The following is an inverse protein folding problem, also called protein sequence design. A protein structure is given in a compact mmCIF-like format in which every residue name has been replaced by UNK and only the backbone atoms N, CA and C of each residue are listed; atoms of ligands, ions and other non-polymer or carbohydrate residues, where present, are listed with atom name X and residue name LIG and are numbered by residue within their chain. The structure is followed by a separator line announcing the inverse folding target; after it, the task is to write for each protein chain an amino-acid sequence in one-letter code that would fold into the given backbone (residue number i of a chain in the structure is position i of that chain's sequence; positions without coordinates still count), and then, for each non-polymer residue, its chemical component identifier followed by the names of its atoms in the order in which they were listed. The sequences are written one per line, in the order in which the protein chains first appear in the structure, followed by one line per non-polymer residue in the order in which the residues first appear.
data_IF_759604984062
#
_entry.id   IF_759604984062
#
_cell.length_a   1.000
_cell.length_b   1.000
_cell.length_c   1.000
_cell.angle_alpha   90.00
_cell.angle_beta   90.00
_cell.angle_gamma   90.00
#
_symmetry.space_group_name_H-M   'P 1'
#
loop_
_entity.id
_entity.type
_entity.pdbx_description
1 polymer ?
#
# COMPACT_ATOMS: atom_id res chain seq x y z
N UNK A 1 15.02 10.51 -33.00
CA UNK A 1 13.73 10.34 -33.17
C UNK A 1 12.86 9.73 -32.11
N UNK A 2 11.91 10.32 -31.81
CA UNK A 2 10.91 10.11 -30.42
C UNK A 2 10.49 8.30 -30.38
N UNK A 3 10.94 7.55 -29.50
CA UNK A 3 10.55 6.25 -28.90
C UNK A 3 8.71 6.57 -28.58
N UNK A 4 8.32 6.17 -29.59
CA UNK A 4 6.97 5.80 -29.24
C UNK A 4 7.05 5.46 -27.29
N UNK A 5 5.76 5.72 -26.54
CA UNK A 5 5.14 4.75 -25.38
C UNK A 5 4.90 3.14 -25.53
N UNK A 6 4.75 2.15 -26.59
CA UNK A 6 4.53 1.19 -26.65
C UNK A 6 6.14 0.51 -26.82
N UNK A 7 6.84 1.19 -27.70
CA UNK A 7 8.29 0.64 -27.71
C UNK A 7 9.42 0.70 -26.18
N UNK A 8 8.96 1.90 -25.68
CA UNK A 8 9.72 2.35 -24.32
C UNK A 8 9.16 0.66 -23.35
N UNK A 9 8.18 0.58 -23.30
CA UNK A 9 7.47 -0.24 -22.57
C UNK A 9 7.95 -1.49 -22.62
N UNK A 10 7.90 -1.96 -24.45
CA UNK A 10 8.24 -3.25 -25.17
C UNK A 10 9.85 -3.86 -24.12
N UNK A 11 10.65 -2.67 -24.33
CA UNK A 11 12.32 -2.32 -24.35
C UNK A 11 12.64 -3.16 -22.76
N UNK A 12 11.94 -1.95 -21.95
CA UNK A 12 11.73 -2.46 -20.47
C UNK A 12 10.96 -3.44 -19.99
N UNK A 13 10.27 -4.12 -20.77
CA UNK A 13 9.79 -5.51 -20.79
C UNK A 13 10.99 -6.66 -20.87
N UNK A 14 11.36 -6.50 -21.72
CA UNK A 14 12.89 -7.24 -22.35
C UNK A 14 13.72 -7.31 -21.22
N UNK A 15 14.10 -5.96 -20.68
CA UNK A 15 15.15 -5.83 -19.47
C UNK A 15 14.56 -6.41 -18.35
N UNK A 16 13.18 -6.09 -17.77
CA UNK A 16 13.14 -7.50 -16.36
C UNK A 16 12.56 -8.91 -16.47
N UNK A 17 12.39 -8.99 -17.88
CA UNK A 17 12.23 -10.14 -18.11
C UNK A 17 13.91 -11.18 -18.03
N UNK A 18 15.02 -10.06 -18.56
CA UNK A 18 15.92 -10.79 -18.52
C UNK A 18 16.67 -10.87 -16.74
N UNK A 19 16.89 -9.57 -16.39
CA UNK A 19 16.59 -9.47 -14.80
C UNK A 19 16.02 -10.74 -13.73
N UNK A 20 14.58 -10.93 -14.27
CA UNK A 20 14.23 -12.23 -13.59
C UNK A 20 14.76 -13.23 -13.99
N UNK A 21 14.76 -13.49 -15.64
CA UNK A 21 15.65 -14.76 -15.70
C UNK A 21 17.22 -15.15 -15.27
N UNK A 22 18.21 -13.84 -14.76
CA UNK A 22 19.31 -14.07 -14.40
C UNK A 22 19.16 -14.32 -12.24
N UNK A 23 17.97 -13.86 -11.83
CA UNK A 23 17.72 -13.92 -10.37
C UNK A 23 17.59 -15.46 -10.25
N UNK A 24 16.17 -15.82 -11.40
CA UNK A 24 15.75 -17.39 -11.31
C UNK A 24 16.85 -18.32 -11.62
N UNK A 25 18.08 -17.96 -11.44
CA UNK A 25 19.47 -18.76 -12.46
C UNK A 25 18.90 -20.23 -13.32
N UNK A 26 18.18 -19.31 -14.44
CA UNK A 26 17.80 -20.68 -15.57
C UNK A 26 18.23 -20.13 -16.72
N UNK A 27 19.10 -20.98 -17.50
CA UNK A 27 18.82 -20.67 -18.75
C UNK A 27 17.84 -20.61 -19.87
N UNK A 28 18.06 -20.05 -21.20
CA UNK A 28 16.90 -19.85 -21.74
C UNK A 28 16.25 -21.01 -22.53
N UNK A 29 16.87 -22.69 -22.18
CA UNK A 29 16.34 -23.33 -22.83
C UNK A 29 15.86 -24.15 -22.15
N UNK A 30 15.73 -24.43 -20.26
CA UNK A 30 15.11 -24.52 -19.37
C UNK A 30 14.26 -23.83 -19.49
N UNK A 31 14.40 -22.67 -19.27
CA UNK A 31 12.78 -21.95 -19.08
C UNK A 31 12.24 -21.92 -20.53
N UNK A 32 12.12 -21.91 -21.77
CA UNK A 32 11.40 -22.30 -22.81
C UNK A 32 10.76 -23.58 -22.72
N UNK A 33 11.59 -24.58 -22.28
CA UNK A 33 10.72 -25.85 -21.86
C UNK A 33 9.56 -25.80 -21.15
N UNK A 34 9.81 -24.97 -19.60
CA UNK A 34 9.06 -25.14 -18.29
C UNK A 34 7.69 -23.90 -19.16
N UNK A 35 7.98 -23.03 -19.64
CA UNK A 35 7.04 -22.35 -20.16
C UNK A 35 6.26 -22.66 -21.35
N UNK A 36 6.23 -23.71 -21.80
CA UNK A 36 6.30 -24.41 -23.58
C UNK A 36 5.86 -23.32 -24.12
N UNK A 37 7.19 -23.01 -24.28
CA UNK A 37 7.26 -21.20 -25.61
C UNK A 37 8.61 -21.88 -25.99
N UNK A 38 9.00 -21.51 -27.19
CA UNK A 38 10.28 -22.21 -28.54
C UNK A 38 11.52 -20.81 -28.03
N UNK A 39 12.42 -21.38 -27.77
CA UNK A 39 13.55 -20.74 -27.20
C UNK A 39 13.81 -19.73 -28.03
N UNK A 40 13.28 -20.08 -29.60
CA UNK A 40 13.92 -18.88 -30.62
C UNK A 40 13.28 -17.76 -30.44
N UNK A 41 11.63 -18.04 -29.87
CA UNK A 41 11.22 -16.81 -29.02
C UNK A 41 11.00 -16.19 -28.05
N UNK A 42 11.73 -17.18 -27.28
CA UNK A 42 12.48 -16.25 -26.20
C UNK A 42 13.30 -15.47 -26.52
N UNK A 43 14.20 -16.35 -26.65
CA UNK A 43 15.40 -14.71 -27.53
C UNK A 43 14.45 -14.05 -28.54
N UNK A 44 13.64 -13.38 -28.84
CA UNK A 44 13.72 -12.37 -29.57
C UNK A 44 12.76 -11.54 -28.72
N UNK A 45 12.06 -11.92 -27.07
CA UNK A 45 11.20 -11.20 -26.56
C UNK A 45 12.85 -10.42 -25.49
N UNK A 46 13.63 -11.24 -25.64
CA UNK A 46 14.35 -10.77 -24.37
C UNK A 46 15.05 -10.08 -24.88
N UNK A 47 15.15 -10.21 -26.38
CA UNK A 47 16.07 -8.99 -27.65
C UNK A 47 15.43 -7.57 -27.78
N UNK A 48 14.40 -7.51 -27.45
CA UNK A 48 13.19 -6.57 -27.77
C UNK A 48 13.04 -6.42 -29.17
N UNK A 49 12.74 -7.79 -30.39
CA UNK A 49 12.91 -8.18 -31.15
C UNK A 49 11.52 -8.46 -31.54
N UNK A 50 10.48 -8.60 -30.46
CA UNK A 50 9.15 -8.55 -30.67
C UNK A 50 8.44 -8.53 -29.58
N UNK A 51 7.19 -8.42 -29.53
CA UNK A 51 6.49 -8.05 -28.26
C UNK A 51 5.92 -9.13 -27.28
N UNK A 52 6.12 -9.50 -26.25
CA UNK A 52 5.63 -10.19 -25.26
C UNK A 52 4.11 -10.52 -25.14
N UNK A 53 3.30 -11.57 -25.65
CA UNK A 53 2.02 -11.56 -25.44
C UNK A 53 1.43 -11.66 -23.72
N UNK A 54 0.18 -11.42 -23.39
CA UNK A 54 0.29 -11.22 -21.39
C UNK A 54 -0.08 -12.88 -21.64
N UNK A 55 -0.30 -13.92 -22.44
CA UNK A 55 -0.21 -15.05 -22.04
C UNK A 55 1.21 -15.15 -21.95
N UNK A 56 2.06 -15.39 -23.06
CA UNK A 56 3.15 -15.63 -22.85
C UNK A 56 4.13 -14.68 -21.57
N UNK A 57 3.76 -13.92 -21.05
CA UNK A 57 4.30 -13.34 -20.27
C UNK A 57 3.54 -14.06 -19.03
N UNK A 58 2.95 -14.39 -18.75
CA UNK A 58 2.02 -15.23 -17.57
C UNK A 58 2.88 -16.41 -17.52
N UNK A 59 3.18 -17.30 -18.71
CA UNK A 59 4.08 -18.89 -18.78
C UNK A 59 5.01 -18.61 -18.29
N UNK A 60 5.99 -17.32 -18.82
CA UNK A 60 7.38 -17.10 -18.22
C UNK A 60 7.63 -16.42 -17.04
N UNK A 61 6.80 -15.81 -16.55
CA UNK A 61 6.66 -16.05 -14.80
C UNK A 61 6.44 -17.10 -14.36
N UNK A 62 5.64 -17.94 -14.28
CA UNK A 62 5.06 -19.07 -13.72
C UNK A 62 6.20 -20.27 -13.95
N UNK A 63 7.13 -19.87 -14.97
CA UNK A 63 7.99 -21.17 -14.70
C UNK A 63 9.11 -21.05 -14.14
N UNK A 64 8.85 -19.19 -13.51
CA UNK A 64 10.26 -19.09 -13.03
C UNK A 64 9.64 -18.86 -11.38
N UNK A 65 8.42 -18.92 -11.13
CA UNK A 65 7.89 -18.47 -9.91
C UNK A 65 7.95 -16.77 -9.62
N UNK A 66 8.37 -16.26 -10.93
CA UNK A 66 8.06 -14.90 -10.59
C UNK A 66 5.97 -14.03 -10.97
N UNK A 67 5.63 -13.02 -10.45
CA UNK A 67 4.44 -12.49 -10.22
C UNK A 67 4.37 -11.56 -11.84
N UNK A 68 3.46 -11.74 -12.64
CA UNK A 68 3.78 -11.29 -13.77
C UNK A 68 3.30 -9.42 -13.87
N UNK A 69 2.16 -9.36 -12.96
CA UNK A 69 2.05 -8.09 -12.44
C UNK A 69 2.89 -7.25 -11.48
N UNK A 70 3.78 -7.78 -10.65
CA UNK A 70 5.23 -7.16 -10.26
C UNK A 70 5.71 -6.92 -11.70
N UNK A 71 6.32 -7.65 -12.24
CA UNK A 71 7.29 -7.53 -13.72
C UNK A 71 6.50 -6.70 -14.60
N UNK A 72 5.43 -6.47 -14.70
CA UNK A 72 4.60 -4.99 -15.12
C UNK A 72 5.19 -3.95 -14.66
N UNK A 73 4.79 -3.72 -13.34
CA UNK A 73 4.82 -2.82 -12.71
C UNK A 73 6.23 -2.46 -12.65
N UNK A 74 7.77 -3.17 -12.65
CA UNK A 74 8.98 -2.77 -12.46
C UNK A 74 9.16 -2.34 -14.02
N UNK A 75 8.66 -2.65 -14.94
CA UNK A 75 9.11 -2.91 -16.26
C UNK A 75 8.22 -0.61 -16.88
N UNK A 76 7.02 -0.80 -16.19
CA UNK A 76 6.60 0.12 -16.57
C UNK A 76 7.31 0.95 -16.09
N UNK A 77 7.25 0.88 -14.72
CA UNK A 77 8.59 1.56 -13.64
C UNK A 77 10.31 2.10 -14.80
N UNK A 78 10.42 1.65 -15.27
CA UNK A 78 11.48 1.66 -16.13
C UNK A 78 10.99 2.24 -17.47
N UNK A 79 10.01 1.95 -17.96
CA UNK A 79 9.71 3.31 -19.16
C UNK A 79 9.01 4.86 -18.61
N UNK A 80 9.33 5.15 -17.57
CA UNK A 80 8.83 6.27 -17.28
C UNK A 80 6.93 6.00 -16.71
N UNK A 81 6.19 5.33 -16.60
CA UNK A 81 4.90 5.07 -16.25
C UNK A 81 4.82 3.78 -15.18
N UNK A 82 4.73 4.59 -14.58
CA UNK A 82 4.21 3.74 -12.95
C UNK A 82 3.52 3.26 -12.98
N UNK A 83 3.13 1.68 -13.04
CA UNK A 83 2.31 0.99 -12.67
C UNK A 83 2.63 0.38 -11.18
N UNK A 84 1.05 0.52 -10.33
CA UNK A 84 1.14 0.07 -9.17
C UNK A 84 1.09 -1.47 -8.89
N UNK A 85 1.64 -2.34 -8.74
CA UNK A 85 1.13 -3.93 -8.96
C UNK A 85 0.09 -3.85 -7.92
N UNK A 86 -0.49 -5.00 -8.05
CA UNK A 86 -1.23 -5.61 -7.29
C UNK A 86 -0.79 -5.78 -5.50
N UNK A 87 0.39 -6.49 -5.74
CA UNK A 87 0.95 -6.28 -4.07
C UNK A 87 0.94 -5.14 -3.25
N UNK A 88 1.74 -4.12 -4.61
CA UNK A 88 2.40 -2.63 -4.23
C UNK A 88 0.85 -2.32 -3.38
N UNK A 89 -0.45 -1.75 -4.35
CA UNK A 89 -1.55 -1.92 -3.91
C UNK A 89 -1.94 -2.50 -2.59
N UNK A 90 -2.02 -3.76 -2.09
CA UNK A 90 -2.20 -4.55 -1.27
C UNK A 90 -1.49 -3.78 -0.18
N UNK A 91 0.09 -3.45 -0.03
CA UNK A 91 0.51 -3.46 0.66
C UNK A 91 0.65 -1.40 1.28
N UNK A 92 0.01 -0.69 0.19
CA UNK A 92 0.20 0.60 0.72
C UNK A 92 -1.70 0.62 1.40
N UNK A 93 -2.09 -0.52 1.00
CA UNK A 93 -3.83 -0.57 2.04
C UNK A 93 -4.02 -0.96 3.21
N UNK A 94 -2.94 -1.70 3.32
CA UNK A 94 -2.82 -2.73 4.51
C UNK A 94 -2.20 -1.50 5.67
N UNK A 95 -1.35 -0.68 5.02
CA UNK A 95 -0.26 0.32 5.84
C UNK A 95 -1.14 1.52 6.08
N UNK A 96 -2.67 2.05 5.01
CA UNK A 96 -2.58 2.91 5.61
C UNK A 96 -4.50 2.53 6.75
N UNK A 97 -4.54 1.31 6.05
CA UNK A 97 -5.64 0.55 7.17
C UNK A 97 -5.43 0.65 8.43
N UNK A 98 -4.10 0.06 8.53
CA UNK A 98 -3.00 -0.25 10.48
C UNK A 98 -3.03 1.72 10.67
N UNK A 99 -2.54 2.72 9.98
CA UNK A 99 -2.15 4.22 10.63
C UNK A 99 -4.07 4.93 10.95
N UNK A 100 -4.97 4.20 10.41
CA UNK A 100 -6.34 4.59 10.80
C UNK A 100 -6.89 3.91 11.66
N UNK A 101 -6.78 2.45 12.33
CA UNK A 101 -6.80 2.00 13.10
C UNK A 101 -5.98 2.61 14.85
N UNK A 102 -4.83 2.73 14.30
CA UNK A 102 -3.97 3.49 15.07
C UNK A 102 -3.83 4.41 15.63
N UNK A 103 -4.55 5.78 14.97
CA UNK A 103 -5.06 6.77 15.05
C UNK A 103 -6.44 6.95 16.11
N UNK A 104 -7.29 5.87 15.73
CA UNK A 104 -8.45 5.59 15.88
C UNK A 104 -8.08 4.84 17.47
N UNK A 105 -7.15 4.21 17.65
CA UNK A 105 -7.11 3.79 19.11
C UNK A 105 -7.44 2.26 19.49
N UNK A 106 -7.79 1.57 18.32
CA UNK A 106 -8.74 0.14 18.02
C UNK A 106 -6.56 -0.84 17.50
N UNK A 107 -5.93 -0.02 16.92
CA UNK A 107 -5.05 -1.57 16.64
C UNK A 107 -4.48 -2.29 17.24
N UNK A 108 -4.53 -1.61 19.15
CA UNK A 108 -4.04 -3.10 19.85
C UNK A 108 -4.88 -4.12 20.34
N UNK A 109 -6.09 -4.18 19.99
CA UNK A 109 -7.22 -5.15 20.30
C UNK A 109 -7.97 -5.47 18.77
N UNK A 110 -7.45 -6.28 18.29
CA UNK A 110 -7.99 -6.80 16.86
C UNK A 110 -9.64 -7.08 16.79
N UNK A 111 -9.85 -7.96 17.79
CA UNK A 111 -11.40 -8.52 18.30
C UNK A 111 -12.40 -7.47 18.74
N UNK A 112 -11.72 -6.16 19.50
CA UNK A 112 -12.46 -4.94 19.87
C UNK A 112 -13.19 -4.34 18.57
N UNK A 113 -11.53 -3.91 17.92
CA UNK A 113 -11.95 -3.46 16.52
C UNK A 113 -13.02 -3.82 15.64
N UNK A 114 -12.83 -5.24 15.25
CA UNK A 114 -14.30 -6.23 15.02
C UNK A 114 -15.57 -6.01 15.19
N UNK A 115 -15.29 -5.96 16.54
CA UNK A 115 -16.80 -5.90 16.95
C UNK A 115 -17.32 -4.58 16.96
N UNK A 116 -16.73 -3.32 17.34
CA UNK A 116 -17.50 -2.25 16.98
C UNK A 116 -17.44 -1.77 15.35
N UNK A 117 -16.93 -2.29 14.48
CA UNK A 117 -16.45 -2.07 13.07
C UNK A 117 -17.99 -2.96 12.65
N UNK A 118 -18.25 -4.18 13.28
CA UNK A 118 -19.20 -4.58 12.49
C UNK A 118 -20.75 -4.26 13.42
N UNK A 119 -20.71 -3.93 14.44
CA UNK A 119 -21.95 -3.23 15.22
C UNK A 119 -22.30 -1.55 14.28
N UNK A 120 -20.86 -0.92 13.98
CA UNK A 120 -21.53 1.07 13.08
C UNK A 120 -21.64 0.31 11.64
N UNK A 121 -21.24 -0.91 11.54
CA UNK A 121 -21.89 -1.04 10.06
C UNK A 121 -22.94 -1.62 10.11
N UNK A 122 -23.70 -2.47 10.86
CA UNK A 122 -25.11 -3.06 11.07
C UNK A 122 -25.80 -1.96 11.46
N UNK A 123 -25.37 -0.79 11.54
CA UNK A 123 -26.52 0.31 11.91
C UNK A 123 -26.95 0.92 10.61
N UNK A 124 -25.99 0.98 9.65
CA UNK A 124 -26.03 1.60 8.63
C UNK A 124 -26.79 0.30 7.95
N UNK A 125 -27.37 -0.62 7.65
CA UNK A 125 -27.87 -2.01 7.17
C UNK A 125 -25.99 -2.95 6.33
N UNK A 126 -25.19 -2.62 6.44
CA UNK A 126 -24.03 -3.01 5.99
C UNK A 126 -23.85 -4.56 6.94
N UNK A 127 -23.05 -5.36 6.86
CA UNK A 127 -22.66 -6.49 7.21
C UNK A 127 -20.89 -6.65 6.86
N UNK A 128 -20.49 -7.08 7.99
CA UNK A 128 -19.19 -7.27 8.27
C UNK A 128 -18.75 -8.36 8.86
N UNK A 129 -18.38 -9.71 7.38
CA UNK A 129 -18.01 -10.70 8.05
C UNK A 129 -16.17 -10.73 8.50
N UNK A 130 -15.84 -11.85 9.06
CA UNK A 130 -14.02 -12.13 10.17
C UNK A 130 -13.15 -11.96 8.71
N UNK A 131 -13.56 -12.47 7.46
CA UNK A 131 -13.14 -12.95 5.96
C UNK A 131 -13.01 -11.31 5.67
N UNK A 132 -14.05 -10.45 5.28
CA UNK A 132 -13.85 -9.26 4.87
C UNK A 132 -12.62 -8.16 5.42
N UNK A 133 -13.17 -8.39 7.36
CA UNK A 133 -12.02 -7.77 8.30
C UNK A 133 -11.22 -8.21 7.98
N UNK A 134 -10.77 -9.75 7.78
CA UNK A 134 -9.08 -9.75 7.54
C UNK A 134 -8.58 -9.30 6.26
N UNK A 135 -9.22 -9.37 4.84
CA UNK A 135 -9.04 -8.94 3.97
C UNK A 135 -8.59 -7.22 3.70
N UNK A 136 -8.99 -6.82 4.76
CA UNK A 136 -9.00 -5.37 4.58
C UNK A 136 -7.46 -4.80 5.69
N UNK A 137 -7.38 -5.49 6.58
CA UNK A 137 -5.77 -5.60 7.20
C UNK A 137 -4.87 -6.25 6.55
N UNK A 138 -5.17 -7.38 5.68
CA UNK A 138 -4.17 -7.17 4.58
C UNK A 138 -4.64 -6.31 3.50
N UNK A 139 -5.14 -5.54 2.93
CA UNK A 139 -5.13 -4.51 2.02
C UNK A 139 -6.03 -5.51 1.05
N UNK A 140 -5.59 -6.51 0.65
CA UNK A 140 -6.48 -7.66 0.23
C UNK A 140 -7.87 -7.25 -0.63
N UNK A 141 -8.54 -6.67 0.46
CA UNK A 141 -10.14 -6.53 0.59
C UNK A 141 -10.49 -5.61 -0.78
N UNK A 142 -11.95 -6.21 -0.80
CA UNK A 142 -12.91 -5.11 -1.59
C UNK A 142 -13.00 -3.41 -2.06
N UNK A 143 -12.94 -3.15 -2.81
CA UNK A 143 -12.71 -1.58 -2.34
C UNK A 143 -14.39 -1.46 -2.28
N UNK A 144 -15.52 -1.78 -2.27
CA UNK A 144 -16.86 -2.04 -1.35
C UNK A 144 -16.98 -1.72 -0.37
N UNK A 145 -15.89 -2.18 0.68
CA UNK A 145 -15.94 -2.37 1.92
C UNK A 145 -14.56 -1.07 2.26
N UNK A 146 -14.41 -0.09 1.52
CA UNK A 146 -13.31 0.71 1.98
C UNK A 146 -13.98 2.07 2.26
N UNK A 147 -15.28 2.16 1.68
CA UNK A 147 -16.09 3.44 2.28
C UNK A 147 -17.06 3.14 3.52
N UNK A 148 -17.66 2.30 4.08
CA UNK A 148 -18.24 1.97 4.99
C UNK A 148 -17.23 2.19 6.39
N UNK A 149 -16.06 1.15 6.01
CA UNK A 149 -14.92 1.53 6.70
C UNK A 149 -14.08 2.64 6.82
N UNK A 150 -14.06 3.44 6.10
CA UNK A 150 -13.72 4.78 6.37
C UNK A 150 -14.33 6.06 6.93
N UNK A 151 -15.60 5.62 6.84
CA UNK A 151 -16.71 6.42 7.77
C UNK A 151 -16.66 5.45 8.95
N UNK A 152 -16.71 4.63 9.35
CA UNK A 152 -16.25 4.08 10.82
C UNK A 152 -14.89 4.34 11.23
N UNK A 153 -14.17 4.89 10.03
CA UNK A 153 -12.76 5.06 10.82
C UNK A 153 -11.79 6.86 10.62
N UNK A 154 -13.50 7.54 10.01
CA UNK A 154 -13.73 8.41 10.07
C UNK A 154 -12.53 9.59 9.19
N UNK A 155 -12.25 8.13 7.87
CA UNK A 155 -10.88 8.57 7.08
C UNK A 155 -11.93 8.71 5.60
N UNK A 156 -11.46 9.30 4.42
CA UNK A 156 -12.35 9.28 3.36
C UNK A 156 -12.12 7.48 2.34
N UNK A 157 -12.60 7.07 2.04
CA UNK A 157 -12.80 6.03 1.65
C UNK A 157 -11.96 5.39 0.42
N UNK A 158 -11.72 6.64 -0.28
CA UNK A 158 -10.55 6.42 -1.04
C UNK A 158 -9.17 6.38 -1.13
N UNK A 159 -8.66 6.97 0.31
CA UNK A 159 -7.69 6.94 1.03
C UNK A 159 -7.11 5.50 1.07
N UNK A 160 -8.30 4.81 2.04
CA UNK A 160 -8.48 3.05 2.26
C UNK A 160 -8.31 2.32 1.14
N UNK A 161 -8.76 2.55 -0.21
CA UNK A 161 -8.77 2.13 -1.35
C UNK A 161 -7.02 2.25 -2.19
N UNK A 162 -6.31 3.11 -1.75
CA UNK A 162 -5.18 3.20 -2.04
C UNK A 162 -4.65 4.47 -3.06
N UNK A 163 -5.60 5.49 -3.18
CA UNK A 163 -5.63 6.73 -3.83
C UNK A 163 -4.21 7.16 -3.42
N UNK A 164 -3.70 8.31 -4.89
CA UNK A 164 -2.31 8.13 -4.44
C UNK A 164 -3.19 9.93 -5.05
N UNK A 165 -3.57 10.88 -4.53
CA UNK A 165 -3.44 12.40 -4.44
C UNK A 165 -2.82 13.09 -3.64
N UNK A 166 -3.66 14.38 -4.04
CA UNK A 166 -2.28 15.26 -2.35
C UNK A 166 -3.67 15.85 -1.50
N UNK A 167 -4.73 15.19 -1.64
CA UNK A 167 -5.71 14.99 -0.29
C UNK A 167 -5.16 13.66 0.38
N UNK A 168 -4.77 12.73 -0.03
CA UNK A 168 -4.17 11.52 0.65
C UNK A 168 -2.84 11.86 1.86
N UNK A 169 -2.10 12.83 1.11
CA UNK A 169 -0.83 13.44 1.63
C UNK A 169 -1.48 14.11 3.02
N UNK A 170 -2.56 14.30 3.07
CA UNK A 170 -2.81 15.51 4.17
C UNK A 170 -3.62 14.56 4.98
N UNK A 171 -4.06 13.55 4.82
CA UNK A 171 -5.04 12.31 5.38
C UNK A 171 -3.80 11.72 5.88
N UNK A 172 -2.76 11.24 6.05
CA UNK A 172 -1.90 10.79 6.94
C UNK A 172 -1.16 11.76 7.42
N UNK A 173 -0.57 12.98 7.76
CA UNK A 173 -0.15 13.53 8.40
C UNK A 173 -0.77 13.93 9.31
N UNK A 174 -2.49 14.04 9.27
CA UNK A 174 -3.53 14.78 10.34
C UNK A 174 -3.58 13.15 11.14
N UNK A 175 -3.30 11.97 10.24
CA UNK A 175 -3.88 10.54 10.94
C UNK A 175 -2.17 10.01 11.96
N UNK A 176 -1.16 10.60 11.67
CA UNK A 176 0.43 10.26 11.85
C UNK A 176 -0.04 11.59 13.01
N UNK A 177 -0.33 12.68 13.41
CA UNK A 177 -0.51 13.44 14.35
C UNK A 177 -1.67 12.83 15.34
N UNK A 178 -3.04 12.21 14.99
CA UNK A 178 -3.56 11.99 15.92
C UNK A 178 -2.94 10.54 16.69
N UNK A 179 -2.43 10.16 15.91
CA UNK A 179 -1.68 8.68 16.82
C UNK A 179 -0.46 9.01 17.83
N UNK A 180 0.34 10.09 17.49
CA UNK A 180 1.28 11.03 18.18
C UNK A 180 0.20 11.19 19.54
N UNK A 181 -0.41 12.23 19.28
CA UNK A 181 -0.88 12.58 20.94
C UNK A 181 -2.28 11.65 21.69
N UNK A 182 -1.80 10.50 21.17
CA UNK A 182 -2.86 9.67 21.57
C UNK A 182 -1.38 8.86 22.05
N UNK A 183 -0.07 8.43 21.48
CA UNK A 183 0.96 7.58 22.08
C UNK A 183 1.50 8.86 23.11
N UNK A 184 1.44 10.27 23.33
CA UNK A 184 1.80 11.08 24.23
C UNK A 184 0.56 11.38 25.46
N UNK A 185 -0.65 11.22 24.40
CA UNK A 185 -1.78 11.11 25.67
C UNK A 185 -1.77 10.29 26.66
N UNK A 186 -1.59 9.12 26.26
CA UNK A 186 -1.47 7.63 26.85
C UNK A 186 -0.83 7.20 27.56
N UNK A 187 0.25 8.03 27.43
CA UNK A 187 1.77 8.17 28.35
C UNK A 187 1.69 9.02 29.75
N UNK A 188 0.98 10.02 29.41
CA UNK A 188 0.71 10.87 30.39
C UNK A 188 -1.16 10.54 31.09
N UNK A 189 -1.87 9.82 30.71
CA UNK A 189 -3.29 9.90 30.92
C UNK A 189 -3.02 8.45 31.79
N UNK A 190 -2.41 7.36 31.64
CA UNK A 190 -2.38 6.06 32.60
C UNK A 190 -2.27 6.98 33.67
N UNK A 191 -1.23 7.95 34.10
CA UNK A 191 -0.83 8.04 35.38
C UNK A 191 -1.90 9.13 36.77
N UNK A 192 -2.83 9.80 35.79
CA UNK A 192 -3.75 10.81 36.61
C UNK A 192 -4.82 11.22 35.85
N UNK A 193 -6.08 11.16 36.52
CA UNK A 193 -7.00 11.99 35.88
C UNK A 193 -7.38 13.21 36.24
N UNK A 194 -7.97 13.59 34.98
CA UNK A 194 -7.68 14.93 34.53
C UNK A 194 -8.30 16.38 35.29
N UNK A 195 -8.52 15.79 36.49
CA UNK A 195 -9.33 17.08 37.54
C UNK A 195 -8.22 17.63 38.59
N UNK A 196 -6.92 16.46 38.31
CA UNK A 196 -5.57 16.73 39.35
C UNK A 196 -4.50 17.93 38.75
N UNK A 197 -4.94 17.92 37.42
CA UNK A 197 -3.61 18.82 36.49
C UNK A 197 -3.46 20.23 37.19
N UNK A 198 -2.29 19.95 37.45
CA UNK A 198 -1.85 21.72 37.58
C UNK A 198 -1.20 22.59 36.41
N UNK A 199 -0.96 23.74 37.26
CA UNK A 199 -0.87 24.63 36.34
C UNK A 199 0.56 24.24 35.26
N UNK A 200 1.61 23.63 35.84
CA UNK A 200 2.79 23.29 35.03
C UNK A 200 2.62 22.13 34.27
N UNK A 201 1.52 21.77 34.17
CA UNK A 201 1.21 20.20 33.22
C UNK A 201 0.57 20.82 32.18
N UNK A 202 -0.68 21.51 32.35
CA UNK A 202 -0.72 22.32 31.19
C UNK A 202 0.35 23.09 30.28
N UNK A 203 1.40 23.73 30.86
CA UNK A 203 2.68 24.01 30.04
C UNK A 203 3.22 23.34 29.20
N UNK A 204 3.61 22.11 29.83
CA UNK A 204 4.40 20.65 29.10
C UNK A 204 2.97 20.14 28.20
N UNK A 205 2.32 20.81 28.62
CA UNK A 205 1.33 20.28 27.07
C UNK A 205 1.47 21.66 25.61
N UNK A 206 1.22 22.66 26.49
CA UNK A 206 1.75 23.85 25.41
C UNK A 206 2.82 23.68 24.81
N UNK A 207 3.90 23.41 25.32
CA UNK A 207 5.36 23.40 25.18
C UNK A 207 5.61 22.17 24.28
N UNK A 208 4.77 20.87 24.34
CA UNK A 208 5.14 20.02 22.96
C UNK A 208 4.39 20.08 22.05
N UNK A 209 3.08 20.77 22.29
CA UNK A 209 2.37 21.50 20.66
C UNK A 209 3.48 22.81 19.90
N UNK A 210 3.89 23.47 20.60
CA UNK A 210 4.72 24.34 20.21
C UNK A 210 6.15 23.78 19.21
N UNK A 211 7.03 22.87 20.01
CA UNK A 211 7.70 22.42 19.34
C UNK A 211 7.15 21.44 18.28
N UNK A 212 6.12 20.71 18.30
CA UNK A 212 5.90 20.36 17.20
C UNK A 212 5.32 21.16 15.88
N UNK A 213 5.16 22.55 15.95
CA UNK A 213 5.12 23.37 15.04
C UNK A 213 5.98 24.34 14.90
N UNK A 214 7.32 24.07 15.58
CA UNK A 214 8.90 24.32 15.25
C UNK A 214 9.21 23.65 14.61
N UNK A 215 9.03 22.21 14.46
CA UNK A 215 9.76 21.34 13.88
C UNK A 215 8.63 20.89 12.15
N UNK A 216 7.88 21.05 11.94
CA UNK A 216 7.10 21.63 10.85
C UNK A 216 7.44 22.87 9.73
N UNK A 217 7.60 24.08 10.95
CA UNK A 217 8.22 25.32 9.70
C UNK A 217 9.60 25.43 9.86
N UNK A 218 10.52 24.17 10.25
CA UNK A 218 12.27 24.07 10.01
C UNK A 218 11.95 23.38 8.61
N UNK A 219 10.97 22.72 8.41
CA UNK A 219 11.09 21.57 6.76
C UNK A 219 10.59 22.63 5.46
N UNK A 220 10.64 23.70 5.21
CA UNK A 220 10.49 24.80 4.24
C UNK A 220 10.95 25.75 3.88
N UNK A 221 12.66 25.70 4.43
CA UNK A 221 14.01 26.00 3.99
C UNK A 221 15.13 25.38 2.77
#
# INVERSE_FOLDING_TARGET
MSETPSQALQEALAAELRAAQGIADVNVRTWAQRASITHDSIYRILRGRRPVSVVELVLLCQAINDDPLDLISRAARRAGHPLRSSRTIEVVRADRARLALEAAGLHDDPNLAYDKARRALAETGQLLSRQEWQAFLEGTGSATMTAPLGEFLEVPGEYLAGADDSATAKVETELRFARTMRDVGVTRLAARSLDELGSDEIKAVEEAIRKFIDEEEGHHQ
#
